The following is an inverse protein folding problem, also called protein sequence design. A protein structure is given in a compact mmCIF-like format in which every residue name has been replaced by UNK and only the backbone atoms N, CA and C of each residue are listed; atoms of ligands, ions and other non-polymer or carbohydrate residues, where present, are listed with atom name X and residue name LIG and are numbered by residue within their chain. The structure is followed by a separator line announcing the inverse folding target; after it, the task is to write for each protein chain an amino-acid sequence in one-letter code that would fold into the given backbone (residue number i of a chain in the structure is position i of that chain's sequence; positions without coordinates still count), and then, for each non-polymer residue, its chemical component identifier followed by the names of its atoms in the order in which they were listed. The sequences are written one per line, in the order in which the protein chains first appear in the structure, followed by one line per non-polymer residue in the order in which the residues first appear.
data_IF_930383562897
#
_entry.id   IF_930383562897
#
_cell.length_a   1.000
_cell.length_b   1.000
_cell.length_c   1.000
_cell.angle_alpha   90.00
_cell.angle_beta   90.00
_cell.angle_gamma   90.00
#
_symmetry.space_group_name_H-M   'P 1'
#
loop_
_entity.id
_entity.type
_entity.pdbx_description
1 polymer ?
#
# COMPACT_ATOMS: atom_id res chain seq x y z
N UNK A 1 -17.50 5.75 -1.00
CA UNK A 1 -16.25 4.52 -0.85
C UNK A 1 -17.18 3.61 -1.41
N UNK A 2 -17.78 2.99 -1.24
CA UNK A 2 -18.45 1.23 -1.52
C UNK A 2 -18.56 1.76 -3.16
N UNK A 3 -19.67 2.66 -3.71
CA UNK A 3 -20.09 2.87 -4.67
C UNK A 3 -18.78 3.16 -6.43
N UNK A 4 -17.53 3.63 -5.11
CA UNK A 4 -16.57 3.58 -6.56
C UNK A 4 -16.00 2.34 -6.24
N UNK A 5 -15.86 1.58 -5.29
CA UNK A 5 -15.37 0.13 -5.24
C UNK A 5 -15.92 -0.94 -6.10
N UNK A 6 -17.20 -1.06 -6.06
CA UNK A 6 -18.01 -1.54 -7.23
C UNK A 6 -18.09 -0.78 -8.47
N UNK A 7 -17.58 0.10 -8.81
CA UNK A 7 -17.31 0.70 -10.32
C UNK A 7 -16.08 1.15 -11.17
N UNK A 8 -15.08 1.23 -9.72
CA UNK A 8 -13.83 1.27 -10.45
C UNK A 8 -13.17 0.16 -11.39
N UNK A 9 -12.75 0.18 -11.97
CA UNK A 9 -11.86 -0.58 -13.10
C UNK A 9 -10.41 -1.23 -11.82
N UNK A 10 -10.27 -2.20 -12.24
CA UNK A 10 -9.28 -2.79 -11.89
C UNK A 10 -7.96 -2.27 -11.53
N UNK A 11 -7.35 -1.52 -12.69
CA UNK A 11 -6.07 -1.04 -12.96
C UNK A 11 -6.21 0.78 -11.95
N UNK A 12 -7.32 1.06 -11.67
CA UNK A 12 -7.37 1.95 -10.77
C UNK A 12 -7.47 1.57 -8.57
N UNK A 13 -7.19 0.77 -8.58
CA UNK A 13 -7.81 0.02 -7.53
C UNK A 13 -6.38 -1.22 -7.04
N UNK A 14 -5.56 -1.39 -7.93
CA UNK A 14 -4.67 -2.05 -7.93
C UNK A 14 -3.46 -1.50 -9.13
N UNK A 15 -2.17 -1.21 -8.64
CA UNK A 15 -0.74 -0.33 -8.94
C UNK A 15 0.06 -1.99 -9.38
N UNK A 16 -0.29 -3.29 -9.28
CA UNK A 16 0.34 -4.65 -9.13
C UNK A 16 1.44 -4.43 -10.63
N UNK A 17 0.22 -3.87 -11.96
CA UNK A 17 1.00 -3.45 -13.33
C UNK A 17 2.57 -2.66 -13.28
N UNK A 18 2.80 -1.74 -12.24
CA UNK A 18 3.69 -0.81 -11.99
C UNK A 18 5.26 -1.03 -11.85
N UNK A 19 4.91 -2.45 -11.06
CA UNK A 19 6.36 -2.82 -10.41
C UNK A 19 6.53 -4.46 -10.64
N UNK A 20 5.66 -5.07 -11.26
CA UNK A 20 5.29 -6.60 -12.04
C UNK A 20 5.93 -6.54 -13.34
N UNK A 21 6.39 -7.67 -14.00
CA UNK A 21 6.75 -7.86 -15.00
C UNK A 21 6.21 -9.42 -14.91
N UNK A 22 5.62 -9.90 -16.69
CA UNK A 22 4.84 -11.09 -16.13
C UNK A 22 4.31 -12.05 -14.61
N UNK A 23 3.30 -11.14 -14.03
CA UNK A 23 2.59 -11.24 -12.74
C UNK A 23 4.27 -11.41 -11.24
N UNK A 24 5.26 -11.36 -11.64
CA UNK A 24 6.47 -11.48 -10.60
C UNK A 24 7.17 -10.11 -10.21
N UNK A 25 7.13 -9.76 -9.18
CA UNK A 25 7.86 -8.78 -8.70
C UNK A 25 9.15 -8.75 -9.86
N UNK A 26 8.95 -7.11 -10.37
CA UNK A 26 10.19 -6.88 -11.21
C UNK A 26 11.20 -5.63 -11.02
N UNK A 27 11.52 -5.57 -9.26
CA UNK A 27 11.85 -4.72 -8.74
C UNK A 27 12.93 -5.16 -7.73
N UNK A 28 13.69 -4.79 -6.91
CA UNK A 28 15.14 -5.44 -6.01
C UNK A 28 14.36 -4.99 -4.69
N UNK A 29 13.67 -4.18 -4.21
CA UNK A 29 12.81 -3.36 -3.57
C UNK A 29 11.23 -2.48 -3.36
N UNK A 30 10.59 -3.60 -2.56
CA UNK A 30 9.42 -2.27 -2.29
C UNK A 30 8.88 -2.06 -1.17
N UNK A 31 8.53 -0.48 -0.81
CA UNK A 31 9.19 -0.01 0.22
C UNK A 31 7.75 0.34 0.54
N UNK A 32 7.11 0.22 2.32
CA UNK A 32 5.81 0.02 2.65
C UNK A 32 5.55 1.81 3.33
N UNK A 33 4.19 2.82 2.66
CA UNK A 33 4.01 3.69 3.32
C UNK A 33 3.94 3.73 5.32
N UNK A 34 3.48 2.68 5.91
CA UNK A 34 3.13 2.73 6.96
C UNK A 34 4.74 2.49 7.53
N UNK A 35 5.82 2.24 6.91
CA UNK A 35 6.93 2.41 7.16
C UNK A 35 8.12 2.67 6.91
N UNK A 36 7.40 3.83 6.38
CA UNK A 36 8.33 4.42 4.88
C UNK A 36 9.58 4.89 5.85
N UNK A 37 10.02 5.70 7.00
CA UNK A 37 11.21 6.02 7.34
C UNK A 37 11.99 4.71 7.68
N UNK A 38 12.04 3.32 8.33
CA UNK A 38 12.74 2.53 8.33
C UNK A 38 13.21 1.78 7.10
N UNK A 39 11.92 1.72 5.99
CA UNK A 39 12.30 1.28 4.57
C UNK A 39 12.80 2.23 3.74
N UNK A 40 13.25 3.82 4.43
CA UNK A 40 14.22 4.51 3.57
C UNK A 40 15.62 4.09 3.93
N UNK A 41 15.86 3.58 5.20
CA UNK A 41 16.63 3.68 6.30
C UNK A 41 17.72 1.99 5.49
N UNK A 42 16.99 1.28 5.71
CA UNK A 42 17.12 -0.05 4.79
C UNK A 42 17.63 0.14 3.31
N UNK A 43 16.67 0.84 2.54
CA UNK A 43 16.93 1.04 1.24
C UNK A 43 18.62 2.19 0.78
N UNK A 44 18.95 3.18 1.98
CA UNK A 44 19.77 3.77 2.16
C UNK A 44 21.27 3.15 2.60
N UNK A 45 20.60 2.05 3.19
CA UNK A 45 22.02 1.32 3.44
C UNK A 45 22.58 0.39 2.47
N UNK A 46 21.13 -0.36 1.99
CA UNK A 46 21.89 -1.26 1.04
C UNK A 46 22.88 -0.16 -0.59
N UNK A 47 22.25 0.56 -0.94
CA UNK A 47 22.82 2.05 -1.54
C UNK A 47 23.93 2.23 -0.85
N UNK A 48 24.83 2.22 0.25
CA UNK A 48 25.79 3.26 0.46
C UNK A 48 25.58 4.16 0.66
N UNK A 49 24.52 4.72 0.98
CA UNK A 49 24.25 6.48 0.98
C UNK A 49 24.57 6.77 2.23
N UNK A 50 25.13 8.01 1.93
CA UNK A 50 26.17 8.64 2.99
C UNK A 50 24.89 9.46 4.45
N UNK A 51 25.06 9.35 5.42
CA UNK A 51 24.38 9.74 6.31
C UNK A 51 22.53 9.18 6.68
N UNK A 52 21.87 9.61 7.69
CA UNK A 52 20.66 9.44 7.72
C UNK A 52 19.87 10.65 6.78
N UNK A 53 18.95 9.80 5.93
CA UNK A 53 18.13 10.59 5.00
C UNK A 53 16.28 10.80 6.12
N UNK A 54 16.08 11.95 6.41
CA UNK A 54 14.96 12.54 7.30
C UNK A 54 13.65 12.62 6.31
N UNK A 55 12.71 11.86 6.03
CA UNK A 55 11.91 12.55 5.51
C UNK A 55 10.94 13.96 6.17
N UNK A 56 10.67 14.68 4.55
CA UNK A 56 9.97 16.03 5.26
C UNK A 56 8.31 15.68 5.42
N UNK A 57 8.00 15.96 6.19
CA UNK A 57 6.51 16.04 6.92
C UNK A 57 5.30 16.75 5.98
N UNK A 58 5.44 16.50 4.70
CA UNK A 58 4.71 17.44 4.03
C UNK A 58 3.54 17.10 3.61
N UNK A 59 2.83 16.31 3.78
CA UNK A 59 1.51 15.86 3.46
C UNK A 59 0.62 15.19 4.65
N UNK A 60 1.42 15.29 5.91
CA UNK A 60 0.66 15.04 7.31
C UNK A 60 -1.02 15.66 7.41
N UNK A 61 -1.29 17.02 6.96
CA UNK A 61 -2.77 17.30 7.15
C UNK A 61 -3.74 17.54 6.07
N UNK A 62 -3.24 16.51 4.96
CA UNK A 62 -4.79 16.24 4.37
C UNK A 62 -5.40 15.32 4.66
N UNK A 63 -5.33 14.03 5.49
CA UNK A 63 -6.50 13.20 5.72
C UNK A 63 -7.67 14.02 6.66
N UNK A 64 -8.28 14.37 6.33
CA UNK A 64 -9.70 15.01 7.16
C UNK A 64 -10.09 13.77 7.73
N UNK A 65 -10.27 12.41 7.28
CA UNK A 65 -11.11 11.32 8.05
C UNK A 65 -9.63 10.35 8.30
N UNK A 66 -10.04 10.10 9.70
CA UNK A 66 -8.69 9.32 10.28
C UNK A 66 -9.69 7.89 10.63
N UNK A 67 -10.74 7.55 10.24
CA UNK A 67 -11.45 6.46 10.81
C UNK A 67 -10.69 5.19 10.01
N UNK A 68 -10.51 4.16 10.62
CA UNK A 68 -10.18 2.83 10.19
C UNK A 68 -10.80 2.34 9.31
N UNK A 69 -9.86 1.95 7.97
CA UNK A 69 -10.75 0.99 7.40
C UNK A 69 -11.18 0.16 7.23
N UNK A 70 -11.41 -0.57 8.60
CA UNK A 70 -12.20 -2.10 8.61
C UNK A 70 -13.44 -1.05 9.27
N UNK A 71 -13.67 0.59 9.29
CA UNK A 71 -14.98 0.52 9.69
C UNK A 71 -16.04 1.67 8.44
N UNK A 72 -14.91 1.70 7.43
CA UNK A 72 -15.47 2.20 6.52
C UNK A 72 -15.99 1.23 5.37
N UNK A 73 -15.03 -0.26 5.42
CA UNK A 73 -15.03 -0.98 4.09
C UNK A 73 -16.37 -2.10 4.62
N UNK A 74 -17.45 -2.24 3.49
CA UNK A 74 -18.13 -3.37 3.57
C UNK A 74 -17.80 -4.70 3.55
N UNK A 75 -18.72 -5.70 3.49
CA UNK A 75 -17.77 -6.82 2.94
C UNK A 75 -17.70 -7.50 1.69
N UNK A 76 -18.83 -6.28 0.87
CA UNK A 76 -18.58 -6.50 -0.74
C UNK A 76 -17.30 -5.67 -0.63
N UNK A 77 -17.16 -4.87 -0.45
CA UNK A 77 -16.14 -4.01 -1.13
C UNK A 77 -14.39 -4.64 -0.29
N UNK A 78 -14.60 -5.10 0.64
CA UNK A 78 -13.54 -6.02 1.01
C UNK A 78 -13.66 -7.29 -0.18
N UNK A 79 -14.71 -7.89 -0.28
CA UNK A 79 -14.25 -9.01 -1.33
C UNK A 79 -13.85 -8.44 -2.06
N UNK A 80 -14.00 -8.03 -3.09
CA UNK A 80 -13.66 -6.65 -4.18
C UNK A 80 -12.10 -6.67 -4.19
N UNK A 81 -11.52 -6.28 -3.03
CA UNK A 81 -9.96 -5.75 -3.04
C UNK A 81 -9.25 -7.06 -2.85
N UNK A 82 -9.86 -7.78 -1.82
CA UNK A 82 -9.28 -9.58 -2.19
C UNK A 82 -9.04 -9.90 -3.08
N UNK A 83 -10.01 -9.89 -4.44
CA UNK A 83 -10.12 -10.44 -5.89
C UNK A 83 -9.44 -9.36 -6.61
N UNK A 84 -9.45 -8.27 -6.33
CA UNK A 84 -9.13 -7.66 -7.15
C UNK A 84 -6.97 -7.17 -6.69
N UNK A 85 -6.78 -6.97 -5.52
CA UNK A 85 -5.38 -6.81 -5.12
C UNK A 85 -4.67 -8.13 -4.70
N UNK A 86 -4.78 -9.58 -5.10
CA UNK A 86 -4.77 -10.95 -4.50
C UNK A 86 -3.70 -11.16 -4.46
N UNK A 87 -2.33 -10.17 -5.67
CA UNK A 87 -1.58 -10.63 -5.83
C UNK A 87 -0.29 -9.80 -4.98
N UNK A 88 -1.05 -8.50 -4.99
CA UNK A 88 -0.13 -7.49 -3.84
C UNK A 88 -0.46 -7.91 -2.49
N UNK A 89 -1.11 -9.01 -2.02
CA UNK A 89 -1.86 -9.46 -0.82
C UNK A 89 -0.89 -10.25 -0.58
N UNK A 90 -1.06 -11.65 -1.24
CA UNK A 90 0.22 -12.38 -1.60
C UNK A 90 1.61 -12.29 -0.76
N UNK A 91 1.80 -10.89 -2.32
CA UNK A 91 3.47 -10.85 -2.47
C UNK A 91 4.17 -9.70 -1.03
N UNK A 92 3.29 -8.69 -0.50
CA UNK A 92 3.55 -8.25 0.31
C UNK A 92 3.21 -8.69 1.79
N UNK A 93 2.44 -9.55 2.34
CA UNK A 93 1.93 -10.09 3.04
C UNK A 93 1.04 -9.71 3.90
N UNK A 94 0.14 -8.81 3.29
CA UNK A 94 -1.06 -7.71 4.29
C UNK A 94 -1.90 -9.12 4.58
N UNK A 95 -2.45 -8.39 5.46
CA UNK A 95 -3.65 -8.99 6.63
C UNK A 95 -4.37 -7.87 7.33
N UNK A 96 -5.75 -8.48 7.09
CA UNK A 96 -6.77 -7.75 7.39
C UNK A 96 -6.64 -7.30 9.32
N UNK A 97 -6.83 -6.13 9.67
CA UNK A 97 -6.67 -5.50 10.82
C UNK A 97 -7.73 -4.86 10.99
N UNK A 98 -8.56 -4.97 12.40
CA UNK A 98 -9.34 -4.49 12.97
C UNK A 98 -9.18 -3.73 14.08
N UNK A 99 -9.67 -2.41 14.11
CA UNK A 99 -9.53 -1.45 15.15
C UNK A 99 -10.11 -2.11 16.60
N UNK A 100 -9.19 -2.02 17.37
CA UNK A 100 -9.58 -2.50 18.73
C UNK A 100 -10.70 -1.09 19.52
#
# INVERSE_FOLDING_TARGET
MEDYLKKAKPGLISNWSIYSINDMLAVDYVGRYERLQEDLDEISRRLNLPGSIELPKTKSGHRKDRAHYSEVLSEEARRRIEVVCAREIAALGYKWESAV
#
